data_IF_966095616526
#
_entry.id   IF_966095616526
#
_cell.length_a   1.000
_cell.length_b   1.000
_cell.length_c   1.000
_cell.angle_alpha   90.00
_cell.angle_beta   90.00
_cell.angle_gamma   90.00
#
_symmetry.space_group_name_H-M   'P 1'
#
loop_
_entity.id
_entity.type
_entity.pdbx_description
1 polymer ?
#
# COMPACT_ATOMS: atom_id res chain seq x y z
N UNK A 1 13.21 -0.07 8.97
CA UNK A 1 12.06 1.47 8.43
C UNK A 1 11.05 2.04 10.00
N UNK A 2 11.60 3.05 10.36
CA UNK A 2 10.60 3.55 11.58
C UNK A 2 9.98 4.95 11.01
N UNK A 3 8.94 4.29 10.66
CA UNK A 3 8.10 5.93 10.08
C UNK A 3 7.76 6.90 11.45
N UNK A 4 8.36 7.73 12.10
CA UNK A 4 8.31 8.60 13.20
C UNK A 4 7.55 9.62 12.30
N UNK A 5 5.88 9.79 12.39
CA UNK A 5 5.15 10.69 12.08
C UNK A 5 5.02 11.78 12.97
N UNK A 6 5.46 13.40 12.88
CA UNK A 6 4.98 14.43 13.51
C UNK A 6 4.41 15.41 12.88
N UNK A 7 3.60 16.03 13.99
CA UNK A 7 2.64 17.24 14.00
C UNK A 7 1.51 17.16 13.07
N UNK A 8 0.22 17.23 14.47
CA UNK A 8 -0.70 18.44 14.25
C UNK A 8 -1.30 18.36 12.93
N UNK A 9 -2.87 18.00 13.65
CA UNK A 9 -3.79 18.29 12.64
C UNK A 9 -3.87 18.49 11.12
N UNK A 10 -4.41 17.24 10.47
CA UNK A 10 -4.89 17.96 8.77
C UNK A 10 -4.16 17.84 7.99
N UNK A 11 -3.51 16.61 7.59
CA UNK A 11 -2.87 16.26 6.08
C UNK A 11 -3.81 15.34 5.47
N UNK A 12 -4.05 15.76 4.62
CA UNK A 12 -5.60 14.97 3.70
C UNK A 12 -4.72 14.43 2.53
N UNK A 13 -5.08 13.20 2.47
CA UNK A 13 -4.35 11.83 1.88
C UNK A 13 -3.30 11.89 0.46
N UNK A 14 -3.32 13.21 0.09
CA UNK A 14 -2.27 13.40 -0.96
C UNK A 14 -1.10 13.72 -0.44
N UNK A 15 -1.33 14.36 0.85
CA UNK A 15 0.29 15.03 1.27
C UNK A 15 0.94 13.58 1.59
N UNK A 16 0.11 13.00 2.34
CA UNK A 16 0.96 11.58 2.70
C UNK A 16 1.52 10.65 1.41
N UNK A 17 0.84 10.72 0.53
CA UNK A 17 1.42 9.91 -0.72
C UNK A 17 2.22 11.03 -1.58
N UNK A 18 2.70 12.24 -1.27
CA UNK A 18 3.59 13.00 -1.41
C UNK A 18 4.95 12.98 -1.33
N UNK A 19 4.85 13.01 0.41
CA UNK A 19 6.02 12.00 1.33
C UNK A 19 6.40 11.23 1.10
N UNK A 20 5.83 9.96 0.64
CA UNK A 20 6.30 8.78 0.70
C UNK A 20 7.31 8.45 -0.91
N UNK A 21 6.75 9.30 -1.69
CA UNK A 21 7.38 9.45 -3.17
C UNK A 21 8.32 10.50 -3.14
N UNK A 22 8.69 11.57 -2.17
CA UNK A 22 9.93 11.94 -2.09
C UNK A 22 11.13 11.26 -1.22
N UNK A 23 10.76 10.42 -0.43
CA UNK A 23 11.36 9.96 0.93
C UNK A 23 11.78 8.38 0.20
N UNK A 24 10.63 7.79 -0.42
CA UNK A 24 11.57 6.61 -0.93
C UNK A 24 10.89 6.51 -2.60
N UNK A 25 12.25 7.52 -3.49
CA UNK A 25 11.88 7.26 -4.91
C UNK A 25 11.54 6.09 -5.61
N UNK A 26 10.78 6.03 -6.74
CA UNK A 26 10.22 5.29 -7.80
C UNK A 26 8.88 4.29 -6.82
N UNK A 27 8.58 4.87 -5.95
CA UNK A 27 7.44 4.35 -5.29
C UNK A 27 6.29 4.70 -6.00
N UNK A 28 4.95 3.99 -5.78
CA UNK A 28 3.78 4.20 -7.20
C UNK A 28 2.72 4.09 -5.74
N UNK A 29 2.39 5.56 -4.92
CA UNK A 29 1.66 5.70 -3.96
C UNK A 29 -0.01 6.33 -4.63
N UNK A 30 -0.90 5.73 -4.39
CA UNK A 30 -2.74 6.45 -4.84
C UNK A 30 -3.36 6.07 -3.68
N UNK A 31 -3.52 8.02 -3.19
CA UNK A 31 -4.77 7.55 -2.30
C UNK A 31 -5.95 8.24 -2.58
N UNK A 32 -7.32 7.65 -2.70
CA UNK A 32 -8.21 8.02 -3.30
C UNK A 32 -9.41 8.64 -2.45
N UNK A 33 -9.54 9.73 -2.03
CA UNK A 33 -10.64 10.31 -0.68
C UNK A 33 -12.03 11.18 -1.10
N UNK A 34 -12.78 10.61 -0.82
CA UNK A 34 -14.11 11.47 -1.26
C UNK A 34 -14.41 13.10 -0.50
N UNK A 35 -14.49 13.72 -1.10
CA UNK A 35 -14.13 14.96 -0.85
C UNK A 35 -15.13 15.49 0.30
N UNK A 36 -16.15 14.95 0.66
CA UNK A 36 -16.83 15.43 1.68
C UNK A 36 -17.09 14.50 2.95
N UNK A 37 -16.18 13.38 3.06
CA UNK A 37 -16.30 12.85 4.48
C UNK A 37 -14.77 12.44 4.81
N UNK A 38 -13.63 13.06 4.40
CA UNK A 38 -12.24 12.95 4.73
C UNK A 38 -11.97 11.39 5.10
N UNK A 39 -12.56 10.75 4.41
CA UNK A 39 -12.68 8.94 4.34
C UNK A 39 -11.59 8.60 3.41
N UNK A 40 -11.11 7.76 3.56
CA UNK A 40 -9.86 6.80 2.28
C UNK A 40 -10.82 5.98 1.98
N UNK A 41 -10.77 5.82 0.58
CA UNK A 41 -11.69 4.73 0.11
C UNK A 41 -11.01 4.07 -0.87
N UNK A 42 -9.83 4.38 -0.98
CA UNK A 42 -8.66 3.72 -2.02
C UNK A 42 -7.30 4.37 -1.82
N UNK A 43 -7.06 2.96 -1.34
CA UNK A 43 -5.36 3.26 -1.38
C UNK A 43 -4.96 1.92 -1.72
N UNK A 44 -3.25 2.73 -2.64
CA UNK A 44 -2.50 1.76 -3.36
C UNK A 44 -1.11 2.31 -2.66
N UNK A 45 -0.41 1.13 -2.58
CA UNK A 45 1.13 1.49 -2.31
C UNK A 45 1.95 0.15 -3.15
N UNK A 46 2.82 0.77 -4.00
CA UNK A 46 3.88 -0.19 -4.17
C UNK A 46 5.34 0.47 -3.95
N UNK A 47 5.99 0.19 -2.87
CA UNK A 47 7.60 0.90 -2.65
C UNK A 47 8.36 0.43 -3.91
N UNK A 48 9.53 1.62 -4.06
CA UNK A 48 10.30 2.11 -5.42
C UNK A 48 11.15 0.20 -5.23
N UNK A 49 11.45 0.39 -3.79
CA UNK A 49 12.48 -0.99 -3.83
C UNK A 49 11.88 -2.65 -3.39
N UNK A 50 10.72 -2.38 -3.11
CA UNK A 50 10.16 -3.45 -3.32
C UNK A 50 9.76 -4.31 -4.85
N UNK A 51 9.98 -3.22 -5.95
CA UNK A 51 9.07 -3.54 -7.15
C UNK A 51 10.77 -4.06 -7.44
N UNK A 52 11.87 -3.56 -7.26
CA UNK A 52 13.26 -3.84 -7.92
C UNK A 52 13.36 -4.84 -6.73
N UNK A 53 13.86 -5.10 -5.75
CA UNK A 53 13.54 -7.06 -5.10
C UNK A 53 12.56 -7.82 -5.98
N UNK A 54 11.53 -7.56 -6.24
CA UNK A 54 10.64 -8.48 -6.75
C UNK A 54 11.13 -8.57 -8.28
N UNK A 55 11.75 -7.93 -9.11
CA UNK A 55 11.94 -7.95 -10.83
C UNK A 55 13.89 -8.70 -10.70
N UNK A 56 14.34 -8.54 -9.45
CA UNK A 56 15.89 -8.84 -9.00
C UNK A 56 15.62 -10.36 -8.93
N UNK A 57 14.95 -10.78 -7.98
CA UNK A 57 15.65 -12.25 -7.41
C UNK A 57 13.99 -13.07 -6.97
N UNK A 58 13.10 -12.07 -7.03
CA UNK A 58 11.80 -13.31 -6.98
C UNK A 58 11.23 -14.17 -8.25
N UNK A 59 10.67 -15.24 -8.03
CA UNK A 59 10.39 -16.16 -8.84
C UNK A 59 8.94 -15.29 -9.78
N UNK A 60 8.89 -15.86 -11.20
CA UNK A 60 8.09 -14.74 -11.84
C UNK A 60 6.57 -15.15 -11.54
N UNK A 61 6.33 -15.44 -10.48
CA UNK A 61 5.09 -16.37 -9.87
C UNK A 61 4.29 -14.74 -8.84
N UNK A 62 2.59 -14.67 -8.55
CA UNK A 62 2.15 -13.44 -8.05
C UNK A 62 0.95 -14.22 -7.99
N UNK A 63 1.02 -14.11 -6.55
CA UNK A 63 0.02 -14.54 -5.33
C UNK A 63 -0.68 -13.06 -4.92
N UNK A 64 -2.16 -13.20 -4.94
CA UNK A 64 -3.01 -12.10 -4.22
C UNK A 64 -3.60 -12.71 -2.54
N UNK A 65 -3.74 -11.91 -1.82
CA UNK A 65 -4.42 -11.86 -0.19
C UNK A 65 -5.44 -11.04 0.06
N UNK A 66 -6.91 -11.59 0.54
CA UNK A 66 -7.35 -10.31 1.05
C UNK A 66 -7.81 -11.01 2.32
N UNK A 67 -7.30 -9.70 2.96
CA UNK A 67 -7.84 -9.66 4.25
C UNK A 67 -8.55 -8.68 5.40
N UNK A 68 -9.78 -8.90 5.53
CA UNK A 68 -10.98 -7.40 6.19
C UNK A 68 -10.44 -7.42 6.75
N UNK A 69 -10.73 -5.41 7.01
CA UNK A 69 -10.09 -4.96 7.71
C UNK A 69 -11.27 -4.53 8.77
N UNK A 70 -10.74 -4.89 10.20
CA UNK A 70 -11.75 -4.55 11.38
C UNK A 70 -11.64 -2.98 11.87
N UNK A 71 -12.56 -2.39 11.94
CA UNK A 71 -12.41 -1.15 12.90
C UNK A 71 -13.40 0.00 12.08
N UNK A 72 -13.66 1.40 12.32
CA UNK A 72 -14.61 1.98 11.44
C UNK A 72 -14.38 2.48 9.91
N UNK A 73 -13.37 2.62 10.15
CA UNK A 73 -13.21 2.73 8.28
C UNK A 73 -13.27 1.45 6.70
N UNK A 74 -13.67 0.05 7.67
CA UNK A 74 -13.84 -0.97 7.32
C UNK A 74 -12.79 -1.47 6.14
N UNK A 75 -13.60 -2.18 4.52
CA UNK A 75 -13.07 -2.37 3.93
C UNK A 75 -12.19 -3.67 3.69
N UNK A 76 -11.22 -4.10 2.61
CA UNK A 76 -10.40 -5.59 2.20
C UNK A 76 -8.78 -4.83 1.68
N UNK A 77 -8.24 -5.56 2.71
CA UNK A 77 -6.73 -5.27 2.54
C UNK A 77 -6.17 -6.22 1.16
N UNK A 78 -5.75 -5.32 0.33
CA UNK A 78 -5.18 -6.63 -0.42
C UNK A 78 -3.80 -6.73 -0.54
N UNK A 79 -3.19 -7.72 -0.71
CA UNK A 79 -1.55 -7.87 -0.50
C UNK A 79 -1.18 -8.85 -1.98
N UNK A 80 -0.35 -8.15 -2.57
CA UNK A 80 0.20 -8.63 -3.97
C UNK A 80 1.38 -9.07 -3.01
N UNK A 81 1.54 -10.52 -3.71
CA UNK A 81 2.95 -11.42 -2.68
C UNK A 81 3.90 -11.95 -4.19
N UNK A 82 5.06 -11.86 -3.91
CA UNK A 82 5.52 -13.20 -4.44
C UNK A 82 6.39 -14.16 -3.84
N UNK A 83 7.35 -14.91 -4.68
CA UNK A 83 8.21 -15.36 -3.87
C UNK A 83 9.42 -15.47 -3.84
N UNK A 84 10.45 -15.56 -3.06
CA UNK A 84 11.98 -15.26 -2.82
C UNK A 84 12.37 -16.75 -3.27
N UNK A 85 13.89 -16.41 -3.53
CA UNK A 85 14.83 -17.65 -4.07
C UNK A 85 14.85 -18.60 -2.93
N UNK A 86 14.75 -18.10 -1.76
CA UNK A 86 14.39 -19.17 -0.79
C UNK A 86 13.06 -19.54 -0.41
N UNK A 87 12.25 -19.41 -1.09
CA UNK A 87 10.56 -20.21 -1.04
C UNK A 87 10.08 -19.20 0.27
N UNK A 88 10.41 -18.15 0.47
CA UNK A 88 9.46 -16.80 0.96
C UNK A 88 8.85 -15.64 0.52
N UNK A 89 7.82 -15.76 0.93
CA UNK A 89 6.71 -14.82 0.22
C UNK A 89 6.89 -13.60 0.22
N UNK A 90 7.42 -12.73 -0.96
CA UNK A 90 7.95 -11.63 -0.86
C UNK A 90 7.00 -10.65 -0.89
N UNK A 91 6.31 -9.75 -0.29
CA UNK A 91 5.49 -8.44 -0.23
C UNK A 91 6.01 -7.45 -1.49
N UNK A 92 4.94 -7.13 -2.62
CA UNK A 92 5.01 -6.64 -3.90
C UNK A 92 4.19 -5.65 -3.76
N UNK A 93 3.18 -4.83 -3.18
CA UNK A 93 2.42 -4.16 -3.46
C UNK A 93 0.79 -4.12 -2.31
N UNK A 94 0.49 -3.17 -1.60
CA UNK A 94 -0.77 -2.84 -0.85
C UNK A 94 -1.69 -2.38 -1.41
N UNK A 95 -2.80 -2.27 -1.56
CA UNK A 95 -4.34 -1.83 -1.63
C UNK A 95 -5.11 -1.92 -0.48
N UNK A 96 -6.15 -1.00 -0.34
CA UNK A 96 -7.06 -1.37 0.38
C UNK A 96 -8.42 -0.37 -0.43
N UNK A 97 -9.14 -2.04 -0.69
CA UNK A 97 -10.98 -1.45 -1.25
C UNK A 97 -11.63 -1.28 -0.17
N UNK A 98 -12.88 -1.02 -0.90
CA UNK A 98 -14.25 -0.60 -0.33
C UNK A 98 -14.88 -2.58 -0.15
N UNK A 99 -15.21 -3.01 0.73
CA UNK A 99 -15.74 -3.99 1.12
C UNK A 99 -16.32 -4.57 -0.40
N UNK A 100 -17.17 -3.62 -0.86
CA UNK A 100 -18.21 -3.82 -1.52
C UNK A 100 -18.20 -3.48 -3.40
N UNK A 101 -16.74 -3.85 -3.05
CA UNK A 101 -15.84 -3.73 -4.39
C UNK A 101 -14.98 -5.39 -4.68
N UNK A 102 -15.00 -5.62 -3.32
CA UNK A 102 -14.11 -7.38 -3.47
C UNK A 102 -15.00 -8.78 -2.93
#
# INVERSE_FOLDING_TARGET
MKLRVVRNGSIVGCGYAAEIRVMNPSSTVIIGTYQQMKEIFRFYACFGALKRGFKADCRSIIGVDRCHLKGPYGGILLTAIGVDPNNNLFPISYAVVNKDLG
#
